data_IF_810016765741
#
_entry.id   IF_810016765741
#
_cell.length_a   1.000
_cell.length_b   1.000
_cell.length_c   1.000
_cell.angle_alpha   90.00
_cell.angle_beta   90.00
_cell.angle_gamma   90.00
#
_symmetry.space_group_name_H-M   'P 1'
#
loop_
_entity.id
_entity.type
_entity.pdbx_description
1 polymer ?
#
# COMPACT_ATOMS: atom_id res chain seq x y z
N UNK A 1 -42.67 -50.90 -45.48
CA UNK A 1 -42.47 -50.10 -44.28
C UNK A 1 -40.80 -49.84 -43.98
N UNK A 2 -40.73 -48.78 -44.51
CA UNK A 2 -39.62 -47.54 -44.06
C UNK A 2 -39.13 -47.02 -42.68
N UNK A 3 -38.19 -47.84 -42.56
CA UNK A 3 -37.50 -46.95 -41.18
C UNK A 3 -36.36 -45.50 -41.58
N UNK A 4 -36.92 -44.33 -41.17
CA UNK A 4 -36.50 -43.24 -41.18
C UNK A 4 -35.27 -43.24 -40.45
N UNK A 5 -33.97 -43.40 -40.08
CA UNK A 5 -32.62 -42.82 -39.64
C UNK A 5 -32.52 -41.46 -39.28
N UNK A 6 -33.07 -40.87 -37.93
CA UNK A 6 -32.42 -39.85 -37.54
C UNK A 6 -31.28 -39.61 -36.96
N UNK A 7 -30.51 -38.85 -37.80
CA UNK A 7 -28.76 -38.52 -37.12
C UNK A 7 -29.22 -37.71 -36.29
N UNK A 8 -28.61 -37.80 -35.03
CA UNK A 8 -28.39 -36.94 -34.06
C UNK A 8 -26.96 -35.88 -34.26
N UNK A 9 -27.39 -34.90 -34.35
CA UNK A 9 -25.29 -34.14 -34.69
C UNK A 9 -25.84 -33.96 -32.98
N UNK A 10 -24.37 -34.36 -32.55
CA UNK A 10 -24.17 -33.41 -30.87
C UNK A 10 -23.01 -32.35 -31.10
N UNK A 11 -23.60 -31.05 -31.51
CA UNK A 11 -22.79 -30.10 -31.63
C UNK A 11 -21.80 -30.10 -29.95
N UNK A 12 -20.78 -30.69 -29.76
CA UNK A 12 -19.62 -30.05 -29.10
C UNK A 12 -19.09 -28.88 -28.75
N UNK A 13 -19.30 -28.06 -27.77
CA UNK A 13 -19.16 -26.38 -27.59
C UNK A 13 -18.30 -26.47 -27.25
N UNK A 14 -17.23 -26.56 -27.74
CA UNK A 14 -15.87 -26.37 -26.75
C UNK A 14 -16.05 -24.91 -25.92
N UNK A 15 -16.08 -24.86 -24.59
CA UNK A 15 -15.59 -23.83 -24.05
C UNK A 15 -14.21 -23.49 -23.95
N UNK A 16 -13.47 -22.80 -23.94
CA UNK A 16 -12.29 -22.16 -24.30
C UNK A 16 -12.17 -21.19 -22.43
N UNK A 17 -11.98 -21.64 -21.96
CA UNK A 17 -11.81 -20.82 -20.26
C UNK A 17 -10.57 -20.70 -20.30
N UNK A 18 -10.63 -19.15 -21.41
CA UNK A 18 -9.37 -17.92 -20.80
C UNK A 18 -8.94 -17.86 -19.62
N UNK A 19 -7.81 -18.07 -19.13
CA UNK A 19 -6.95 -17.97 -17.96
C UNK A 19 -7.32 -16.48 -17.50
N UNK A 20 -8.38 -16.08 -16.56
CA UNK A 20 -8.45 -14.88 -15.91
C UNK A 20 -6.79 -14.42 -15.30
N UNK A 21 -6.22 -13.59 -15.76
CA UNK A 21 -5.20 -13.17 -14.99
C UNK A 21 -5.92 -12.53 -13.84
N UNK A 22 -5.53 -13.02 -12.57
CA UNK A 22 -5.89 -12.46 -11.18
C UNK A 22 -4.89 -11.47 -11.58
N UNK A 23 -4.94 -9.79 -11.19
CA UNK A 23 -3.64 -9.07 -11.13
C UNK A 23 -3.62 -9.52 -8.97
N UNK A 24 -2.41 -9.91 -9.22
CA UNK A 24 -2.00 -10.43 -7.62
C UNK A 24 -2.04 -8.89 -7.23
N UNK A 25 -2.62 -8.48 -5.85
CA UNK A 25 -2.51 -7.32 -5.00
C UNK A 25 -1.23 -7.64 -4.73
N UNK A 26 -0.41 -6.37 -4.78
CA UNK A 26 0.79 -6.26 -4.00
C UNK A 26 1.02 -6.30 -2.62
N UNK A 27 1.64 -7.41 -2.26
CA UNK A 27 1.92 -8.24 -0.68
C UNK A 27 2.61 -6.67 0.11
N UNK A 28 1.42 -5.96 0.98
CA UNK A 28 2.30 -4.79 1.96
C UNK A 28 3.55 -5.98 2.59
N UNK A 29 4.50 -5.03 2.58
CA UNK A 29 6.05 -5.78 3.04
C UNK A 29 6.08 -4.58 4.26
N UNK A 30 6.17 -4.93 5.29
CA UNK A 30 6.75 -3.68 6.64
C UNK A 30 8.77 -3.65 6.72
N UNK A 31 8.47 -2.55 6.86
CA UNK A 31 9.93 -1.77 6.91
C UNK A 31 10.39 -1.92 8.39
N UNK A 32 11.09 -2.75 8.72
CA UNK A 32 11.80 -3.12 10.19
C UNK A 32 12.83 -2.67 10.73
N UNK A 33 12.72 -1.33 11.71
CA UNK A 33 14.48 -0.65 12.18
C UNK A 33 14.10 -1.08 13.60
N UNK A 34 15.31 -1.24 14.37
CA UNK A 34 15.41 -1.11 15.77
C UNK A 34 15.85 0.56 16.43
N UNK A 35 14.96 1.28 17.01
CA UNK A 35 15.11 2.73 17.73
C UNK A 35 16.23 2.36 18.68
N UNK A 36 16.89 3.02 19.25
CA UNK A 36 17.76 3.04 20.34
C UNK A 36 16.75 3.86 21.33
N UNK A 37 15.87 4.17 21.44
CA UNK A 37 14.86 4.57 22.47
C UNK A 37 13.49 4.53 22.89
N UNK A 38 13.43 4.49 24.37
CA UNK A 38 12.14 3.59 24.86
C UNK A 38 11.01 3.88 24.06
N UNK A 39 10.21 2.68 24.26
CA UNK A 39 8.65 2.61 23.49
C UNK A 39 7.45 3.49 23.70
N UNK A 40 7.49 4.23 24.74
CA UNK A 40 7.24 5.98 25.23
C UNK A 40 7.02 6.83 23.92
N UNK A 41 8.70 6.93 24.16
CA UNK A 41 9.47 8.46 23.80
C UNK A 41 8.93 7.85 22.16
N UNK A 42 9.45 7.04 21.68
CA UNK A 42 9.36 6.65 19.99
C UNK A 42 7.98 6.98 19.81
N UNK A 43 6.92 6.16 20.31
CA UNK A 43 5.51 6.85 20.12
C UNK A 43 5.02 8.24 20.22
N UNK A 44 5.41 8.94 21.33
CA UNK A 44 5.17 10.19 21.61
C UNK A 44 5.72 11.02 20.06
N UNK A 45 7.02 10.34 19.75
CA UNK A 45 7.43 11.27 18.41
C UNK A 45 6.71 10.88 17.51
N UNK A 46 5.73 9.90 16.95
CA UNK A 46 5.28 9.39 15.85
C UNK A 46 3.81 10.14 15.68
N UNK A 47 2.91 10.08 16.94
CA UNK A 47 2.01 10.78 17.26
C UNK A 47 2.17 12.26 16.97
N UNK A 48 3.42 13.31 17.21
CA UNK A 48 3.38 14.63 17.34
C UNK A 48 3.61 14.22 15.63
N UNK A 49 4.83 13.58 15.08
CA UNK A 49 4.80 14.28 13.50
C UNK A 49 3.42 13.85 12.38
N UNK A 50 2.84 12.75 13.34
CA UNK A 50 1.50 12.49 12.18
C UNK A 50 0.18 13.45 12.76
N UNK A 51 0.22 14.40 13.68
CA UNK A 51 -0.62 15.42 14.04
C UNK A 51 0.07 16.83 13.50
N UNK A 52 1.43 17.20 13.33
CA UNK A 52 1.50 18.92 13.41
C UNK A 52 1.79 18.63 11.83
N UNK A 53 0.62 19.24 11.45
CA UNK A 53 0.73 19.58 9.87
C UNK A 53 1.98 20.07 8.87
N UNK A 54 3.02 21.04 10.17
CA UNK A 54 4.05 21.26 9.39
C UNK A 54 5.22 20.49 9.30
N UNK A 55 5.24 18.92 9.84
CA UNK A 55 6.18 17.74 9.99
C UNK A 55 5.44 16.87 8.68
N UNK A 56 4.25 17.52 8.60
CA UNK A 56 3.52 15.78 7.98
C UNK A 56 2.39 16.30 6.99
N UNK A 57 1.93 15.70 5.57
CA UNK A 57 0.72 15.57 5.70
C UNK A 57 -0.14 14.73 5.56
N UNK A 58 -0.14 14.04 6.83
CA UNK A 58 -0.84 12.92 7.35
C UNK A 58 -1.81 13.57 7.91
N UNK A 59 -3.15 12.85 7.86
CA UNK A 59 -3.98 13.20 9.21
C UNK A 59 -4.15 11.66 10.02
N UNK A 60 -3.83 11.28 11.48
CA UNK A 60 -3.55 10.61 12.11
C UNK A 60 -5.48 10.24 12.40
N UNK A 61 -4.89 8.88 11.82
CA UNK A 61 -6.27 8.24 12.53
C UNK A 61 -7.12 7.32 13.67
N UNK A 62 -5.71 6.80 13.80
CA UNK A 62 -5.56 6.43 15.31
C UNK A 62 -4.82 5.82 15.96
N UNK A 63 -4.77 6.13 17.46
CA UNK A 63 -3.45 5.67 18.60
C UNK A 63 -3.73 5.25 19.73
N UNK A 64 -3.21 4.00 19.28
CA UNK A 64 -3.53 3.03 20.46
C UNK A 64 -2.66 2.80 21.45
N UNK A 65 -2.35 3.08 22.33
CA UNK A 65 -1.76 3.27 23.41
C UNK A 65 -1.20 1.74 23.99
N UNK A 66 -2.26 0.69 23.95
CA UNK A 66 -2.29 -0.67 24.53
C UNK A 66 -1.48 -1.31 23.69
N UNK A 67 -1.73 -1.50 22.49
CA UNK A 67 -0.79 -1.91 21.08
C UNK A 67 0.26 -1.52 20.79
N UNK A 68 0.40 -0.22 20.97
CA UNK A 68 1.75 0.59 20.58
C UNK A 68 1.22 0.64 19.32
N UNK A 69 0.04 1.16 18.77
CA UNK A 69 -0.19 1.01 17.14
C UNK A 69 -0.83 2.41 16.68
N UNK A 70 0.26 3.12 15.76
CA UNK A 70 -0.46 4.05 15.26
C UNK A 70 -1.07 3.94 13.56
N UNK A 71 -2.05 4.28 13.16
CA UNK A 71 -2.70 4.67 11.81
C UNK A 71 -2.74 6.09 11.65
N UNK A 72 -2.42 7.05 10.30
CA UNK A 72 -1.98 7.94 9.75
C UNK A 72 -2.62 7.58 7.74
N UNK A 73 -3.11 8.63 7.73
CA UNK A 73 -3.87 8.66 5.93
C UNK A 73 -3.10 9.81 5.64
N UNK A 74 -3.33 9.87 4.77
CA UNK A 74 -2.75 10.91 3.27
C UNK A 74 -3.02 10.91 2.25
N UNK A 75 -4.37 11.55 1.76
CA UNK A 75 -4.78 11.61 0.63
C UNK A 75 -4.31 12.79 -0.57
N UNK A 76 -4.62 12.77 -1.98
CA UNK A 76 -4.60 13.80 -2.48
C UNK A 76 -2.77 13.91 -2.89
N UNK A 77 -1.78 12.75 -2.68
CA UNK A 77 -0.41 12.92 -2.94
C UNK A 77 -0.30 13.46 -3.99
N UNK A 78 0.04 14.55 -5.07
CA UNK A 78 1.03 15.10 -6.28
C UNK A 78 2.24 14.11 -6.98
N UNK A 79 1.49 13.87 -7.93
CA UNK A 79 2.45 12.68 -8.92
C UNK A 79 3.90 12.69 -8.77
N UNK A 80 4.65 13.55 -8.19
CA UNK A 80 5.92 13.72 -8.06
C UNK A 80 6.64 12.63 -6.47
N UNK A 81 5.87 13.50 -5.88
CA UNK A 81 5.69 12.89 -4.34
C UNK A 81 5.45 11.47 -4.16
N UNK A 82 4.16 11.32 -5.01
CA UNK A 82 4.00 9.67 -5.33
C UNK A 82 4.88 8.67 -6.00
N UNK A 83 5.38 9.11 -7.62
CA UNK A 83 6.47 8.18 -7.92
C UNK A 83 7.65 8.52 -6.71
N UNK A 84 7.69 9.06 -6.36
CA UNK A 84 8.82 8.65 -4.85
C UNK A 84 9.03 7.51 -3.92
N UNK A 85 7.41 7.38 -3.55
CA UNK A 85 6.99 6.65 -2.90
C UNK A 85 6.40 5.24 -3.57
N UNK A 86 6.11 4.66 -4.46
CA UNK A 86 5.31 3.92 -5.07
C UNK A 86 5.76 4.02 -6.33
N UNK A 87 5.19 2.48 -6.71
CA UNK A 87 5.49 1.68 -7.90
C UNK A 87 4.32 1.27 -8.40
N UNK A 88 3.87 1.81 -9.19
CA UNK A 88 1.98 1.15 -9.48
C UNK A 88 1.94 0.82 -10.86
N UNK A 89 1.55 -1.05 -11.07
CA UNK A 89 1.49 -1.43 -11.77
C UNK A 89 0.13 -1.42 -12.92
N UNK A 90 -0.17 -0.78 -13.81
CA UNK A 90 -1.03 -0.37 -14.25
C UNK A 90 -1.58 -1.93 -14.91
N UNK A 91 -0.47 -2.63 -15.51
CA UNK A 91 -0.36 -3.77 -16.82
C UNK A 91 -0.16 -3.12 -17.71
N UNK A 92 -0.65 -3.69 -18.94
CA UNK A 92 -0.23 -3.23 -20.33
C UNK A 92 -0.86 -1.56 -20.95
N UNK A 93 -1.63 -1.26 -19.79
CA UNK A 93 -1.89 0.01 -19.85
C UNK A 93 -1.33 1.28 -19.19
N UNK A 94 -0.23 1.02 -18.90
CA UNK A 94 0.91 1.94 -18.01
C UNK A 94 1.18 2.82 -19.20
N UNK A 95 1.24 2.70 -20.53
CA UNK A 95 1.82 3.82 -21.75
C UNK A 95 0.57 4.72 -21.56
N UNK A 96 -0.57 4.38 -21.39
CA UNK A 96 -1.80 5.57 -21.71
C UNK A 96 -2.54 6.38 -20.41
N UNK A 97 -1.93 5.66 -19.37
CA UNK A 97 -3.00 6.07 -17.60
C UNK A 97 -1.86 7.38 -17.42
N UNK A 98 -1.78 7.92 -17.19
CA UNK A 98 -1.37 9.04 -16.24
C UNK A 98 -1.93 8.96 -14.83
N UNK A 99 -1.05 8.34 -13.41
CA UNK A 99 -1.32 8.67 -12.20
C UNK A 99 -1.71 10.33 -11.90
N UNK A 100 -3.24 10.44 -11.23
CA UNK A 100 -3.45 11.34 -11.45
C UNK A 100 -3.05 11.97 -9.69
N UNK A 101 -3.45 11.04 -8.68
CA UNK A 101 -3.11 11.39 -7.44
C UNK A 101 -3.08 9.96 -6.80
N UNK A 102 -2.52 9.89 -5.71
CA UNK A 102 -2.38 8.94 -5.33
C UNK A 102 -3.31 8.94 -3.18
N UNK A 103 -3.45 8.11 -2.62
CA UNK A 103 -3.51 7.18 -0.75
C UNK A 103 -2.76 7.32 -0.61
N UNK A 104 -1.92 7.10 0.56
CA UNK A 104 -1.29 6.42 1.53
C UNK A 104 -2.01 6.20 3.09
N UNK A 105 -1.92 5.15 3.70
CA UNK A 105 -2.24 4.27 4.88
C UNK A 105 -0.86 3.68 5.40
N UNK A 106 -0.76 4.39 6.45
CA UNK A 106 0.53 4.31 7.02
C UNK A 106 0.05 3.62 8.28
N UNK A 107 0.42 2.52 8.55
CA UNK A 107 0.25 1.60 9.66
C UNK A 107 1.91 1.85 10.78
N UNK A 108 2.07 1.93 11.87
CA UNK A 108 3.10 1.89 12.39
C UNK A 108 3.12 0.83 13.60
N UNK A 109 3.58 -0.22 13.87
CA UNK A 109 3.51 -0.95 15.39
C UNK A 109 4.99 -0.92 15.63
N UNK A 110 4.88 -0.93 17.20
CA UNK A 110 6.13 -0.64 18.08
C UNK A 110 6.24 -1.98 18.69
N UNK A 111 7.41 -2.24 19.12
CA UNK A 111 7.44 -3.69 20.05
C UNK A 111 8.63 -3.31 20.61
N UNK A 112 8.62 -3.25 22.26
CA UNK A 112 9.87 -3.49 22.89
C UNK A 112 10.59 -4.50 22.80
N UNK A 113 12.31 -3.94 21.84
CA UNK A 113 13.09 -4.53 21.54
C UNK A 113 13.95 -4.85 22.71
N UNK A 114 14.36 -4.04 24.16
CA UNK A 114 15.28 -3.96 24.65
C UNK A 114 14.83 -3.17 25.62
N UNK A 115 15.13 -2.92 27.34
CA UNK A 115 14.88 -1.79 27.92
C UNK A 115 15.57 -0.56 27.66
N UNK A 116 15.25 0.09 26.58
CA UNK A 116 15.85 1.24 25.94
C UNK A 116 15.37 1.66 24.81
N UNK A 117 15.44 0.18 23.60
CA UNK A 117 15.16 -0.02 22.34
C UNK A 117 14.18 -0.68 22.12
N UNK A 118 13.23 -0.20 21.19
CA UNK A 118 11.78 -0.14 20.53
C UNK A 118 12.14 -0.78 18.47
N UNK A 119 11.40 -2.23 18.46
CA UNK A 119 11.85 -2.10 17.19
C UNK A 119 10.07 -1.40 16.89
N UNK A 120 10.51 -0.59 15.52
CA UNK A 120 9.53 0.02 14.74
C UNK A 120 9.53 -0.84 13.65
N UNK A 121 8.27 -1.16 13.26
CA UNK A 121 7.57 -1.79 11.98
C UNK A 121 6.84 -1.25 11.25
N UNK A 122 6.89 -0.32 10.14
CA UNK A 122 6.06 0.57 9.56
C UNK A 122 5.90 0.01 8.14
N UNK A 123 4.58 -0.14 8.05
CA UNK A 123 4.22 -0.48 6.39
C UNK A 123 2.77 0.34 5.76
N UNK A 124 3.23 0.47 4.49
CA UNK A 124 2.14 1.62 4.07
C UNK A 124 1.65 0.90 2.91
N UNK A 125 0.08 1.11 2.58
CA UNK A 125 -0.58 0.32 1.71
C UNK A 125 -0.77 1.67 1.05
N UNK A 126 -0.65 1.42 -0.55
CA UNK A 126 -0.40 2.86 -1.27
C UNK A 126 -1.45 2.68 -2.78
N UNK A 127 -2.37 3.51 -2.81
CA UNK A 127 -3.11 3.38 -3.76
C UNK A 127 -2.87 4.73 -4.68
N UNK A 128 -2.65 3.71 -6.06
CA UNK A 128 -2.69 5.52 -7.04
C UNK A 128 -4.20 5.52 -7.93
N UNK A 129 -4.66 6.74 -7.75
CA UNK A 129 -5.68 6.89 -8.97
C UNK A 129 -5.29 7.24 -10.47
N UNK A 130 -5.97 6.70 -11.13
CA UNK A 130 -5.76 6.91 -12.94
C UNK A 130 -7.32 7.07 -13.58
N UNK A 131 -7.34 7.97 -14.46
CA UNK A 131 -8.07 8.34 -15.18
C UNK A 131 -8.50 7.49 -16.75
N UNK A 132 -9.79 6.62 -17.19
CA UNK A 132 -10.13 5.59 -17.88
C UNK A 132 -11.24 5.79 -18.57
N UNK A 133 -11.24 6.46 -19.99
CA UNK A 133 -12.48 6.77 -20.33
C UNK A 133 -13.57 7.21 -19.95
N UNK A 134 -13.15 8.45 -19.02
CA UNK A 134 -13.95 9.38 -18.14
C UNK A 134 -14.31 8.82 -16.43
N UNK A 135 -13.72 7.55 -16.34
CA UNK A 135 -14.23 6.75 -15.00
C UNK A 135 -12.91 6.33 -14.30
N UNK A 136 -13.20 7.27 -13.06
CA UNK A 136 -12.21 7.00 -12.20
C UNK A 136 -11.68 6.01 -11.46
N UNK A 137 -10.44 5.23 -12.01
CA UNK A 137 -9.92 3.75 -11.41
C UNK A 137 -8.91 3.90 -10.39
N UNK A 138 -8.99 2.69 -9.55
CA UNK A 138 -7.52 2.68 -8.23
C UNK A 138 -6.87 1.44 -8.75
N UNK A 139 -5.53 1.67 -8.40
CA UNK A 139 -4.23 0.78 -8.41
C UNK A 139 -3.55 0.56 -7.17
N UNK A 140 -3.18 -1.04 -6.84
CA UNK A 140 -2.77 -0.97 -5.61
C UNK A 140 -1.12 -0.91 -6.19
N UNK A 141 -0.30 0.04 -5.35
CA UNK A 141 1.33 0.17 -5.71
C UNK A 141 2.13 -0.61 -4.33
N UNK A 142 3.22 -0.82 -5.11
CA UNK A 142 4.62 -1.19 -4.31
C UNK A 142 4.99 -0.36 -3.78
N UNK A 143 5.60 -0.64 -2.38
CA UNK A 143 6.50 0.30 -1.88
C UNK A 143 7.37 0.64 -2.44
N UNK A 144 8.54 1.51 -2.17
CA UNK A 144 9.47 1.88 -2.79
C UNK A 144 10.79 2.25 -1.38
N UNK A 145 9.96 2.13 -0.20
CA UNK A 145 9.86 2.18 1.24
C UNK A 145 10.91 3.40 1.35
N UNK A 146 10.87 4.65 0.76
CA UNK A 146 10.79 6.32 0.99
C UNK A 146 10.34 6.53 1.83
N UNK A 147 8.80 6.76 2.01
CA UNK A 147 7.96 6.26 2.95
C UNK A 147 7.98 6.18 4.17
N UNK A 148 8.46 5.18 4.61
CA UNK A 148 8.03 4.04 6.11
C UNK A 148 9.74 4.66 6.30
N UNK A 149 10.87 4.78 5.63
CA UNK A 149 12.03 5.32 5.97
C UNK A 149 11.88 7.03 6.44
N UNK A 150 10.83 7.88 6.01
CA UNK A 150 11.06 9.34 6.53
C UNK A 150 10.73 8.88 8.08
N UNK A 151 8.98 7.70 7.72
CA UNK A 151 8.50 8.19 9.14
C UNK A 151 9.57 7.32 9.95
N UNK A 152 10.45 6.06 10.13
CA UNK A 152 11.43 5.60 11.05
C UNK A 152 12.11 6.80 11.08
N UNK A 153 12.97 7.74 10.87
CA UNK A 153 13.73 8.87 10.28
C UNK A 153 13.15 9.81 12.04
N UNK A 154 11.80 10.20 11.38
CA UNK A 154 10.74 10.97 12.14
C UNK A 154 10.83 10.18 13.40
N UNK A 155 10.89 9.12 13.76
CA UNK A 155 11.00 8.13 14.95
C UNK A 155 11.85 7.92 15.89
N UNK A 156 13.45 8.54 15.02
CA UNK A 156 14.48 8.56 15.83
C UNK A 156 15.35 7.54 15.02
N UNK A 157 15.08 6.79 13.84
CA UNK A 157 15.67 6.02 13.59
C UNK A 157 16.96 6.40 12.90
N UNK A 158 18.45 5.67 13.00
CA UNK A 158 19.37 6.12 12.03
C UNK A 158 19.33 5.87 10.57
N UNK A 159 20.01 6.13 9.68
CA UNK A 159 19.93 6.64 8.18
C UNK A 159 19.90 5.20 7.82
N UNK A 160 19.45 4.72 6.93
CA UNK A 160 20.01 3.22 6.60
C UNK A 160 20.87 3.75 5.78
N UNK A 161 21.99 2.48 5.36
CA UNK A 161 23.09 2.52 4.63
C UNK A 161 23.17 2.21 3.50
#
# INVERSE_FOLDING_TARGET
>A
MKLRSASIITSLLLFTLAPAFAIETPRIVPRIQEIKKPEREVFASLKHFFTDSTLSHFQLVSADEHTHTLVAKMTALDDMTWRNWAFCETGPVQMVYKLQDGTAVVTVKLNKATPGSTLASVSADLQGRYALAGNQNTVACKSKFALEDQILAAAGAPPLK
#
